data_IF_322768835788
#
_entry.id   IF_322768835788
#
_cell.length_a   1.000
_cell.length_b   1.000
_cell.length_c   1.000
_cell.angle_alpha   90.00
_cell.angle_beta   90.00
_cell.angle_gamma   90.00
#
_symmetry.space_group_name_H-M   'P 1'
#
loop_
_entity.id
_entity.type
_entity.pdbx_description
1 polymer ?
#
# COMPACT_ATOMS: atom_id res chain seq x y z
N UNK A 1 -32.44 -0.13 -2.32
CA UNK A 1 -31.50 -0.19 -0.66
C UNK A 1 -30.90 1.26 -0.81
N UNK A 2 -30.78 1.84 0.33
CA UNK A 2 -30.37 3.74 -0.02
C UNK A 2 -28.95 3.23 0.38
N UNK A 3 -28.09 2.07 0.43
CA UNK A 3 -26.87 2.62 1.13
C UNK A 3 -25.70 1.82 0.38
N UNK A 4 -25.55 1.78 -0.83
CA UNK A 4 -24.22 1.45 -1.91
C UNK A 4 -23.04 2.17 -1.86
N UNK A 5 -22.41 1.84 -0.75
CA UNK A 5 -20.98 3.11 -1.27
C UNK A 5 -19.91 2.33 -2.20
N UNK A 6 -20.00 3.07 -3.53
CA UNK A 6 -18.99 2.11 -4.12
C UNK A 6 -17.68 3.06 -4.07
N UNK A 7 -16.35 2.41 -3.79
CA UNK A 7 -15.02 2.95 -3.64
C UNK A 7 -14.68 3.04 -5.06
N UNK A 8 -14.36 3.93 -5.23
CA UNK A 8 -13.83 4.05 -6.75
C UNK A 8 -12.72 3.69 -7.00
N UNK A 9 -12.19 2.39 -7.84
CA UNK A 9 -11.17 1.86 -8.50
C UNK A 9 -10.66 2.33 -9.18
N UNK A 10 -8.99 2.64 -8.21
CA UNK A 10 -7.94 3.07 -9.03
C UNK A 10 -7.56 2.14 -10.07
N UNK A 11 -7.78 2.39 -11.09
CA UNK A 11 -7.32 1.49 -12.15
C UNK A 11 -5.69 1.85 -12.86
N UNK A 12 -4.61 0.75 -12.71
CA UNK A 12 -2.98 0.99 -13.24
C UNK A 12 -2.54 -0.30 -12.67
N UNK A 13 -1.42 -0.46 -13.53
CA UNK A 13 -0.72 -1.59 -13.37
C UNK A 13 0.12 -1.63 -11.90
N UNK A 14 0.15 -2.64 -11.06
CA UNK A 14 0.41 -2.07 -9.70
C UNK A 14 2.30 -3.09 -9.50
N UNK A 15 3.35 -1.87 -9.03
CA UNK A 15 4.75 -2.03 -9.11
C UNK A 15 5.26 -2.89 -8.29
N UNK A 16 6.13 -3.62 -7.84
CA UNK A 16 6.49 -4.06 -6.77
C UNK A 16 6.83 -2.49 -5.49
N UNK A 17 5.75 -2.78 -4.28
CA UNK A 17 6.39 -2.23 -3.18
C UNK A 17 7.91 -1.92 -2.49
N UNK A 18 7.81 -0.66 -2.12
CA UNK A 18 9.27 -0.72 -0.80
C UNK A 18 9.10 -1.72 0.61
N UNK A 19 10.09 -2.71 0.41
CA UNK A 19 10.07 -3.47 1.63
C UNK A 19 9.67 -3.22 3.33
N UNK A 20 9.62 -1.53 3.30
CA UNK A 20 8.99 -0.83 4.40
C UNK A 20 7.79 -0.77 4.51
N UNK A 21 7.08 -0.68 3.20
CA UNK A 21 5.71 -0.73 3.14
C UNK A 21 4.92 -1.69 3.85
N UNK A 22 3.56 -0.94 4.48
CA UNK A 22 2.93 -2.20 5.19
C UNK A 22 1.59 -1.69 5.41
N UNK A 23 0.20 -2.25 4.67
CA UNK A 23 -1.44 -2.56 5.35
C UNK A 23 -1.94 -3.35 6.38
N UNK A 24 -3.04 -3.20 6.39
CA UNK A 24 -3.84 -4.58 7.21
C UNK A 24 -4.09 -5.32 6.68
N UNK A 25 -3.76 -5.59 5.16
CA UNK A 25 -3.94 -6.97 4.36
C UNK A 25 -2.69 -7.87 4.93
N UNK A 26 -1.94 -7.51 5.01
CA UNK A 26 -0.63 -8.57 5.77
C UNK A 26 -1.11 -9.76 6.87
N UNK A 27 -1.91 -9.12 8.05
CA UNK A 27 -2.54 -9.55 8.95
C UNK A 27 -3.70 -10.50 8.74
N UNK A 28 -4.00 -10.29 7.56
CA UNK A 28 -5.17 -11.44 6.55
C UNK A 28 -4.72 -12.34 6.14
N UNK A 29 -3.82 -12.18 4.84
CA UNK A 29 -3.40 -12.59 3.94
C UNK A 29 -1.78 -13.77 4.66
N UNK A 30 -0.82 -13.11 5.26
CA UNK A 30 0.24 -13.05 6.05
C UNK A 30 0.95 -12.98 4.68
N UNK A 31 0.96 -11.93 3.90
CA UNK A 31 1.47 -11.84 2.49
C UNK A 31 2.20 -10.49 2.67
N UNK A 32 3.74 -9.89 2.21
CA UNK A 32 3.66 -8.77 2.70
C UNK A 32 3.23 -7.73 1.76
N UNK A 33 3.29 -8.56 0.04
CA UNK A 33 2.75 -8.12 -1.05
C UNK A 33 1.28 -8.64 -1.16
N UNK A 34 -0.15 -8.21 -0.92
CA UNK A 34 -1.23 -8.87 -1.51
C UNK A 34 -0.90 -8.64 -3.06
N UNK A 35 -1.56 -9.24 -3.53
CA UNK A 35 -1.38 -9.48 -4.68
C UNK A 35 -2.24 -8.55 -5.52
N UNK A 36 -2.13 -8.34 -6.86
CA UNK A 36 -2.63 -7.20 -7.58
C UNK A 36 -4.80 -7.13 -8.00
N UNK A 37 -5.18 -8.34 -6.94
CA UNK A 37 -6.54 -8.68 -7.13
C UNK A 37 -6.81 -8.17 -5.47
N UNK A 38 -6.17 -8.39 -4.38
CA UNK A 38 -6.02 -7.98 -3.27
C UNK A 38 -5.92 -6.47 -2.81
N UNK A 39 -5.76 -5.70 -3.59
CA UNK A 39 -5.56 -4.07 -3.53
C UNK A 39 -6.48 -3.27 -2.66
N UNK A 40 -8.16 -4.41 -3.19
CA UNK A 40 -9.41 -3.64 -2.48
C UNK A 40 -9.73 -4.65 -1.49
N UNK A 41 -9.14 -5.25 -0.58
CA UNK A 41 -9.31 -6.19 0.26
C UNK A 41 -8.63 -5.08 1.72
N UNK A 42 -9.33 -3.76 1.61
CA UNK A 42 -9.43 -3.07 2.97
C UNK A 42 -9.70 -2.02 2.90
N UNK A 43 -9.40 -1.12 3.51
CA UNK A 43 -9.34 0.71 3.97
C UNK A 43 -8.61 1.34 2.93
N UNK A 44 -7.81 0.84 2.61
CA UNK A 44 -6.64 1.13 1.70
C UNK A 44 -5.20 1.74 2.43
N UNK A 45 -5.73 1.88 3.66
CA UNK A 45 -4.91 2.15 4.65
C UNK A 45 -3.63 1.59 4.71
N UNK A 46 -2.18 2.47 4.19
CA UNK A 46 -0.89 1.32 4.48
C UNK A 46 -0.23 2.70 5.25
N UNK A 47 0.94 2.29 5.59
CA UNK A 47 1.94 2.65 6.33
C UNK A 47 3.21 2.22 6.49
N UNK A 48 4.60 3.37 6.63
CA UNK A 48 5.90 2.97 6.24
C UNK A 48 6.63 2.29 7.75
N UNK A 49 6.73 1.04 7.74
CA UNK A 49 7.35 0.46 8.96
C UNK A 49 8.86 1.06 9.39
N UNK A 50 9.23 1.70 8.34
CA UNK A 50 10.74 2.60 8.86
C UNK A 50 10.19 3.99 10.02
N UNK A 51 9.38 4.68 9.49
CA UNK A 51 8.89 5.35 10.32
C UNK A 51 7.61 5.57 11.10
N UNK A 52 7.42 4.39 10.63
CA UNK A 52 6.10 3.74 11.94
C UNK A 52 4.73 4.89 12.01
N UNK A 53 4.55 5.52 10.68
CA UNK A 53 3.95 6.47 10.45
C UNK A 53 2.94 6.21 9.21
N UNK A 54 2.08 7.51 8.61
CA UNK A 54 0.88 6.77 7.01
C UNK A 54 1.98 7.94 6.09
N UNK A 55 3.46 8.50 6.60
CA UNK A 55 4.13 9.81 6.27
C UNK A 55 5.32 8.87 5.85
N UNK A 56 6.26 8.96 5.01
CA UNK A 56 7.81 8.39 4.64
C UNK A 56 8.73 9.44 5.36
N UNK A 57 10.02 9.03 5.17
CA UNK A 57 10.90 9.63 5.56
C UNK A 57 10.83 11.33 4.96
N UNK A 58 10.41 11.26 3.36
CA UNK A 58 10.46 12.10 2.76
C UNK A 58 8.86 13.04 2.80
N UNK A 59 8.43 12.73 3.82
CA UNK A 59 6.89 13.48 4.74
C UNK A 59 6.25 13.03 3.59
N UNK A 60 6.14 12.44 2.71
CA UNK A 60 5.08 11.81 1.48
C UNK A 60 4.08 11.05 2.28
N UNK A 61 2.89 11.15 1.64
CA UNK A 61 2.05 10.20 1.82
C UNK A 61 2.50 8.42 1.43
N UNK A 62 2.07 7.61 2.42
CA UNK A 62 2.38 5.95 2.36
C UNK A 62 1.14 5.38 1.14
N UNK A 63 1.34 5.12 -0.40
CA UNK A 63 0.15 4.21 -0.64
C UNK A 63 0.73 3.34 -1.54
N UNK A 64 -0.07 2.40 -1.53
CA UNK A 64 -0.06 1.10 -2.69
C UNK A 64 1.24 1.40 -3.58
N UNK A 65 0.58 2.34 -4.36
CA UNK A 65 0.80 2.85 -6.08
C UNK A 65 1.74 4.00 -6.10
N UNK A 66 2.00 4.44 -4.75
CA UNK A 66 3.53 5.58 -5.09
C UNK A 66 4.42 4.85 -4.00
N UNK A 67 4.02 3.80 -3.27
CA UNK A 67 5.49 3.66 -2.47
C UNK A 67 5.91 2.67 -3.37
N UNK A 68 6.62 3.04 -4.46
CA UNK A 68 7.35 2.41 -5.71
C UNK A 68 9.07 2.85 -5.24
N UNK A 69 10.22 2.41 -6.67
CA UNK A 69 11.59 2.69 -6.54
C UNK A 69 11.29 4.00 -7.28
N UNK A 70 10.39 5.24 -7.07
CA UNK A 70 10.46 6.35 -7.23
C UNK A 70 10.87 7.41 -6.36
N UNK A 71 10.86 6.56 -5.10
CA UNK A 71 11.50 7.34 -3.71
C UNK A 71 12.65 6.64 -3.22
N UNK A 72 13.50 7.72 -3.18
CA UNK A 72 14.91 7.87 -2.65
C UNK A 72 15.32 6.43 -1.95
N UNK A 73 14.08 6.43 -1.02
CA UNK A 73 14.16 5.61 0.35
C UNK A 73 13.83 4.17 0.19
N UNK A 74 13.81 3.86 -1.20
CA UNK A 74 13.06 2.22 -1.87
C UNK A 74 13.75 1.58 -1.70
N UNK A 75 13.42 0.19 -1.08
CA UNK A 75 14.07 -0.67 -0.99
C UNK A 75 13.16 -1.73 -1.40
N UNK A 76 13.66 -2.81 -2.43
CA UNK A 76 12.73 -4.23 -2.96
C UNK A 76 12.67 -5.17 -1.93
N UNK A 77 11.55 -6.01 -1.94
CA UNK A 77 11.60 -7.27 -1.05
C UNK A 77 12.64 -8.06 -1.97
N UNK A 78 13.69 -8.78 -1.15
CA UNK A 78 14.39 -10.18 -2.15
C UNK A 78 13.58 -11.17 -1.79
#
# INVERSE_FOLDING_TARGET
>A
MPYSRSFGEQAGPIQPICRHMRSKAIYVTGKMEPSAEMVDMGSGHCWCNHTQHILGPDSELVERRACNSSRDCYESVL
#
